data_IF_487474962536
#
_entry.id   IF_487474962536
#
_cell.length_a   1.000
_cell.length_b   1.000
_cell.length_c   1.000
_cell.angle_alpha   90.00
_cell.angle_beta   90.00
_cell.angle_gamma   90.00
#
_symmetry.space_group_name_H-M   'P 1'
#
loop_
_entity.id
_entity.type
_entity.pdbx_description
1 polymer ?
#
# COMPACT_ATOMS: atom_id res chain seq x y z
N UNK A 1 -11.36 11.65 -9.95
CA UNK A 1 -10.01 11.55 -11.12
C UNK A 1 -10.34 12.19 -12.52
N UNK A 2 -11.78 12.77 -13.14
CA UNK A 2 -11.74 13.26 -14.36
C UNK A 2 -10.66 14.21 -14.37
N UNK A 3 -10.61 15.27 -13.58
CA UNK A 3 -10.08 16.38 -13.80
C UNK A 3 -7.95 15.87 -13.95
N UNK A 4 -7.73 14.42 -13.53
CA UNK A 4 -6.11 14.57 -13.10
C UNK A 4 -5.94 13.58 -14.83
N UNK A 5 -7.57 12.83 -15.37
CA UNK A 5 -6.97 12.56 -16.66
C UNK A 5 -7.21 13.63 -17.90
N UNK A 6 -7.80 14.67 -17.65
CA UNK A 6 -8.02 16.12 -18.41
C UNK A 6 -6.40 16.47 -18.67
N UNK A 7 -5.67 16.57 -17.35
CA UNK A 7 -4.55 17.28 -16.96
C UNK A 7 -3.68 16.00 -17.81
N UNK A 8 -3.65 15.17 -17.52
CA UNK A 8 -2.98 13.71 -18.34
C UNK A 8 -3.19 14.17 -19.70
N UNK A 9 -3.91 13.97 -20.14
CA UNK A 9 -4.28 14.40 -21.65
C UNK A 9 -3.88 15.46 -22.36
N UNK A 10 -4.31 16.74 -21.28
CA UNK A 10 -3.56 17.50 -21.74
C UNK A 10 -2.28 17.97 -22.10
N UNK A 11 -1.40 17.60 -21.21
CA UNK A 11 -0.16 17.34 -20.67
C UNK A 11 0.22 16.70 -21.84
N UNK A 12 -0.02 15.28 -22.65
CA UNK A 12 0.50 14.45 -23.43
C UNK A 12 0.04 15.24 -24.76
N UNK A 13 -0.94 16.39 -24.89
CA UNK A 13 -1.61 16.48 -25.95
C UNK A 13 -0.29 17.99 -26.27
N UNK A 14 -0.35 18.80 -25.51
CA UNK A 14 0.40 19.93 -25.56
C UNK A 14 1.76 20.12 -25.66
N UNK A 15 2.14 18.88 -24.89
CA UNK A 15 3.84 18.82 -24.74
C UNK A 15 5.07 18.39 -25.97
N UNK A 16 5.45 19.28 -26.79
CA UNK A 16 6.02 18.53 -28.07
C UNK A 16 7.24 17.26 -27.88
N UNK A 17 6.74 16.41 -29.05
CA UNK A 17 7.41 15.16 -29.01
C UNK A 17 9.70 15.13 -29.00
N UNK A 18 9.70 16.01 -29.38
CA UNK A 18 11.10 16.98 -29.02
C UNK A 18 11.51 16.90 -27.51
N UNK A 19 10.47 17.50 -26.90
CA UNK A 19 11.06 17.96 -25.32
C UNK A 19 10.60 16.56 -24.60
N UNK A 20 9.58 15.66 -24.93
CA UNK A 20 9.29 13.96 -24.64
C UNK A 20 10.59 13.60 -24.63
N UNK A 21 11.34 13.21 -25.57
CA UNK A 21 12.73 12.59 -26.32
C UNK A 21 13.46 13.04 -25.49
N UNK A 22 14.05 14.29 -24.95
CA UNK A 22 15.01 15.34 -23.99
C UNK A 22 14.86 14.64 -22.93
N UNK A 23 13.71 14.37 -22.31
CA UNK A 23 13.46 14.53 -20.91
C UNK A 23 13.18 12.75 -20.63
N UNK A 24 13.40 11.44 -21.91
CA UNK A 24 13.54 10.34 -21.78
C UNK A 24 12.01 9.47 -21.43
N UNK A 25 11.05 10.91 -21.36
CA UNK A 25 9.82 10.01 -21.65
C UNK A 25 9.30 9.22 -21.63
N UNK A 26 9.03 7.62 -21.26
CA UNK A 26 8.41 6.38 -21.68
C UNK A 26 7.63 5.91 -20.79
N UNK A 27 6.59 5.33 -21.66
CA UNK A 27 5.24 4.72 -20.76
C UNK A 27 5.71 3.30 -19.72
N UNK A 28 6.94 2.81 -20.39
CA UNK A 28 6.95 0.96 -19.96
C UNK A 28 7.19 1.06 -18.50
N UNK A 29 7.12 2.22 -17.81
CA UNK A 29 6.87 2.36 -15.96
C UNK A 29 5.45 1.80 -15.71
N UNK A 30 4.66 2.93 -16.38
CA UNK A 30 3.41 2.93 -16.16
C UNK A 30 2.36 1.16 -16.57
N UNK A 31 3.26 0.83 -18.21
CA UNK A 31 2.51 -0.51 -18.28
C UNK A 31 2.82 -1.42 -17.27
N UNK A 32 4.39 -1.88 -16.80
CA UNK A 32 4.39 -2.51 -15.78
C UNK A 32 3.96 -2.54 -14.53
N UNK A 33 3.69 -1.35 -13.86
CA UNK A 33 2.63 -1.12 -12.76
C UNK A 33 1.71 -1.36 -13.25
N UNK A 34 0.93 -1.51 -14.39
CA UNK A 34 -0.54 -1.93 -14.65
C UNK A 34 -0.59 -3.10 -14.93
N UNK A 35 -0.06 -3.88 -15.77
CA UNK A 35 -0.09 -5.19 -15.33
C UNK A 35 0.66 -5.78 -13.68
N UNK A 36 1.59 -5.42 -13.15
CA UNK A 36 1.99 -6.22 -11.91
C UNK A 36 0.34 -6.26 -11.17
N UNK A 37 -0.40 -4.85 -10.89
CA UNK A 37 -1.46 -4.70 -10.61
C UNK A 37 -3.11 -5.83 -10.96
N UNK A 38 -2.71 -5.39 -12.55
CA UNK A 38 -3.82 -6.67 -12.73
C UNK A 38 -3.76 -8.13 -12.25
N UNK A 39 -2.38 -8.62 -12.07
CA UNK A 39 -1.59 -9.65 -12.27
C UNK A 39 -2.02 -10.37 -9.91
N UNK A 40 -1.57 -9.03 -9.52
CA UNK A 40 -1.78 -8.99 -7.89
C UNK A 40 -3.34 -9.26 -7.85
N UNK A 41 -4.39 -8.46 -8.63
CA UNK A 41 -5.60 -8.54 -8.10
C UNK A 41 -6.46 -9.73 -8.44
N UNK A 42 -5.46 -10.19 -9.83
CA UNK A 42 -6.35 -11.56 -10.59
C UNK A 42 -5.86 -12.76 -9.46
N UNK A 43 -4.51 -12.81 -8.79
CA UNK A 43 -4.33 -14.04 -7.92
C UNK A 43 -5.32 -14.06 -6.51
N UNK A 44 -5.49 -12.12 -5.83
CA UNK A 44 -5.75 -12.53 -5.18
C UNK A 44 -7.22 -12.92 -4.66
N UNK A 45 -8.35 -12.74 -5.62
CA UNK A 45 -9.53 -13.24 -6.01
C UNK A 45 -9.68 -14.74 -4.70
N UNK A 46 -9.08 -15.90 -5.08
CA UNK A 46 -8.85 -17.30 -4.65
C UNK A 46 -8.68 -16.54 -2.77
N UNK A 47 -7.83 -16.01 -2.64
CA UNK A 47 -7.01 -15.67 -1.20
C UNK A 47 -8.35 -14.71 -0.79
N UNK A 48 -8.71 -14.24 -1.40
CA UNK A 48 -9.53 -13.23 -0.51
C UNK A 48 -11.27 -14.16 -0.13
N UNK A 49 -11.69 -15.03 -0.94
CA UNK A 49 -12.54 -16.31 -0.94
C UNK A 49 -12.11 -17.03 0.22
N UNK A 50 -10.97 -17.58 0.22
CA UNK A 50 -10.71 -18.59 1.35
C UNK A 50 -10.48 -17.35 2.88
N UNK A 51 -10.03 -16.34 3.14
CA UNK A 51 -10.60 -15.35 3.62
C UNK A 51 -12.11 -15.24 4.42
N UNK A 52 -12.67 -14.72 3.15
CA UNK A 52 -14.37 -14.85 3.68
C UNK A 52 -14.88 -16.04 4.30
N UNK A 53 -14.05 -17.30 4.04
CA UNK A 53 -14.70 -18.91 4.82
C UNK A 53 -13.85 -19.12 5.95
N UNK A 54 -12.44 -18.56 5.90
CA UNK A 54 -11.88 -19.26 6.99
C UNK A 54 -11.14 -18.17 7.68
N UNK A 55 -11.21 -16.92 7.86
CA UNK A 55 -10.22 -16.10 8.09
C UNK A 55 -10.21 -15.97 9.67
N UNK A 56 -11.82 -16.01 10.51
CA UNK A 56 -11.98 -16.67 11.67
C UNK A 56 -11.00 -17.39 12.04
N UNK A 57 -9.92 -18.12 11.86
CA UNK A 57 -9.18 -19.41 12.32
C UNK A 57 -7.71 -18.53 12.47
N UNK A 58 -7.55 -17.38 11.71
CA UNK A 58 -6.24 -16.24 11.75
C UNK A 58 -5.97 -15.70 13.11
N UNK A 59 -7.32 -15.58 14.37
CA UNK A 59 -6.66 -15.16 15.33
C UNK A 59 -6.73 -13.26 15.70
N UNK A 60 -6.65 -13.06 14.47
CA UNK A 60 -6.92 -12.13 14.40
C UNK A 60 -8.27 -11.33 14.85
N UNK A 61 -8.48 -10.40 16.14
CA UNK A 61 -10.20 -10.08 16.70
C UNK A 61 -10.09 -8.97 16.98
N UNK A 62 -8.69 -8.37 17.92
CA UNK A 62 -8.78 -7.12 18.04
C UNK A 62 -8.19 -5.76 17.59
N UNK A 63 -8.61 -4.51 17.41
CA UNK A 63 -8.28 -3.23 16.65
C UNK A 63 -6.88 -3.24 16.57
N UNK A 64 -5.51 -3.46 17.33
CA UNK A 64 -4.20 -3.28 17.57
C UNK A 64 -3.91 -4.67 16.89
N UNK A 65 -4.50 -5.70 16.61
CA UNK A 65 -3.74 -6.97 16.05
C UNK A 65 -4.22 -6.63 14.84
N UNK A 66 -5.79 -5.99 14.04
CA UNK A 66 -5.91 -5.27 12.98
C UNK A 66 -4.56 -4.22 12.06
N UNK A 67 -4.51 -3.32 13.64
CA UNK A 67 -3.27 -2.48 13.00
C UNK A 67 -1.90 -3.34 12.68
N UNK A 68 -1.11 -4.05 13.58
CA UNK A 68 -0.16 -4.21 13.16
C UNK A 68 0.17 -5.64 12.05
N UNK A 69 -1.11 -6.48 12.27
CA UNK A 69 -1.17 -7.28 10.74
C UNK A 69 -1.55 -6.82 9.45
N UNK A 70 -2.20 -6.03 9.56
CA UNK A 70 -2.23 -5.32 8.45
C UNK A 70 -1.03 -4.33 8.16
N UNK A 71 -0.65 -3.35 8.57
CA UNK A 71 0.48 -2.89 8.36
C UNK A 71 1.85 -3.79 8.13
N UNK A 72 1.66 -4.58 8.94
CA UNK A 72 3.12 -5.71 8.76
C UNK A 72 2.94 -6.58 6.98
N UNK A 73 2.13 -6.83 6.90
CA UNK A 73 1.76 -6.89 5.24
C UNK A 73 2.04 -5.91 4.15
N UNK A 74 1.10 -4.35 4.67
CA UNK A 74 1.71 -3.66 4.09
C UNK A 74 2.93 -2.89 3.75
N UNK A 75 3.62 -3.41 4.29
CA UNK A 75 4.94 -3.18 4.71
C UNK A 75 6.08 -3.70 3.16
N UNK A 76 5.17 -4.91 3.01
CA UNK A 76 6.00 -5.63 1.93
C UNK A 76 5.20 -6.17 0.53
N UNK A 77 4.00 -5.91 0.41
CA UNK A 77 2.72 -5.92 -0.80
C UNK A 77 2.34 -4.41 -1.72
N UNK A 78 1.47 -3.86 -0.73
CA UNK A 78 1.52 -2.64 -1.06
C UNK A 78 -0.20 -2.09 -0.37
N UNK A 79 -0.10 -1.01 -0.50
CA UNK A 79 -1.75 -1.02 0.34
C UNK A 79 -3.06 -1.41 0.44
N UNK A 80 -3.32 -1.36 -0.97
CA UNK A 80 -4.32 -1.77 -1.41
C UNK A 80 -4.79 -2.97 -1.38
N UNK A 81 -3.90 -3.95 -1.78
CA UNK A 81 -4.26 -5.43 -1.86
C UNK A 81 -4.40 -5.74 -0.37
N UNK A 82 -3.51 -5.33 0.33
CA UNK A 82 -3.47 -5.37 2.25
C UNK A 82 -4.49 -5.07 2.77
N UNK A 83 -4.96 -3.48 2.67
CA UNK A 83 -6.59 -3.54 2.91
C UNK A 83 -7.87 -4.42 2.41
N UNK A 84 -7.81 -4.87 1.21
CA UNK A 84 -8.72 -5.66 0.96
C UNK A 84 -8.57 -7.16 1.66
N UNK A 85 -7.46 -7.71 1.45
CA UNK A 85 -6.86 -8.54 2.56
C UNK A 85 -7.52 -8.83 4.06
N UNK A 86 -7.26 -7.49 5.43
CA UNK A 86 -8.00 -7.25 6.07
C UNK A 86 -9.00 -7.37 6.35
N UNK A 87 -10.08 -6.33 5.58
CA UNK A 87 -11.04 -5.96 5.06
C UNK A 87 -11.97 -7.06 4.32
N UNK A 88 -11.34 -8.45 4.13
CA UNK A 88 -12.51 -9.53 3.98
C UNK A 88 -12.06 -10.53 5.15
N UNK A 89 -10.77 -10.52 5.56
CA UNK A 89 -10.87 -11.36 7.42
C UNK A 89 -11.65 -10.68 8.34
N UNK A 90 -12.13 -9.36 8.28
CA UNK A 90 -12.47 -8.36 9.46
C UNK A 90 -14.22 -8.70 9.08
N UNK A 91 -15.00 -8.92 7.75
CA UNK A 91 -15.80 -9.17 7.30
C UNK A 91 -16.42 -10.47 8.10
N UNK A 92 -15.17 -11.59 7.66
CA UNK A 92 -15.32 -12.84 8.19
C UNK A 92 -15.81 -13.00 9.35
N UNK A 93 -15.27 -12.60 10.46
CA UNK A 93 -15.29 -12.68 12.12
C UNK A 93 -16.71 -12.36 12.57
N UNK A 94 -17.87 -12.00 11.70
CA UNK A 94 -19.23 -11.89 11.88
C UNK A 94 -19.21 -11.11 13.18
N UNK A 95 -18.48 -9.91 13.50
CA UNK A 95 -18.31 -9.02 14.08
C UNK A 95 -19.61 -8.02 14.23
N UNK A 96 -20.00 -7.07 15.29
CA UNK A 96 -21.00 -6.05 14.94
C UNK A 96 -21.21 -5.06 14.07
N UNK A 97 -21.63 -4.87 12.70
CA UNK A 97 -21.68 -4.33 11.62
C UNK A 97 -22.12 -3.06 12.05
N UNK A 98 -21.23 -2.35 11.64
CA UNK A 98 -21.67 -0.50 11.40
C UNK A 98 -20.83 -0.03 10.54
N UNK A 99 -19.81 0.27 9.70
CA UNK A 99 -19.16 0.37 8.84
C UNK A 99 -19.13 -0.64 7.69
N UNK A 100 -19.72 -0.85 6.48
CA UNK A 100 -19.02 -2.24 5.26
C UNK A 100 -19.14 -3.23 6.39
N UNK A 101 -19.92 -3.60 7.18
CA UNK A 101 -20.12 -4.76 7.98
C UNK A 101 -18.96 -5.59 9.20
N UNK A 102 -18.78 -4.26 9.60
CA UNK A 102 -17.66 -4.53 10.82
C UNK A 102 -18.20 -2.93 11.65
N UNK A 103 -17.16 -3.25 12.70
CA UNK A 103 -16.47 -2.06 13.90
C UNK A 103 -16.13 -1.10 13.18
N UNK A 104 -16.44 0.13 12.91
CA UNK A 104 -15.52 1.35 13.10
C UNK A 104 -13.94 1.32 13.16
N UNK A 105 -13.82 0.73 14.46
CA UNK A 105 -12.31 0.82 15.12
C UNK A 105 -11.72 0.07 14.46
N UNK A 106 -11.61 -1.21 14.27
CA UNK A 106 -11.52 -2.42 13.36
C UNK A 106 -11.30 -1.79 11.82
N UNK A 107 -11.89 -1.66 11.50
CA UNK A 107 -11.92 -0.28 9.75
C UNK A 107 -10.82 0.20 9.81
N UNK A 108 -10.76 1.23 11.07
CA UNK A 108 -9.68 2.27 11.29
C UNK A 108 -8.79 1.73 10.92
N UNK A 109 -8.38 0.72 12.06
CA UNK A 109 -6.79 0.25 12.16
C UNK A 109 -6.64 -0.79 10.98
N UNK A 110 -7.28 -1.49 10.54
CA UNK A 110 -7.09 -1.51 9.00
C UNK A 110 -6.76 -0.39 8.18
N UNK A 111 -7.65 0.54 7.85
CA UNK A 111 -7.31 1.84 6.78
C UNK A 111 -5.68 2.74 7.56
N UNK A 112 -5.69 3.13 8.46
CA UNK A 112 -4.53 4.23 8.90
C UNK A 112 -3.09 2.49 8.43
N UNK A 113 -3.32 1.75 9.08
CA UNK A 113 -2.27 0.78 8.88
C UNK A 113 -1.51 0.62 8.05
N UNK A 114 -2.69 0.14 6.41
CA UNK A 114 -2.36 -0.05 5.29
C UNK A 114 -2.19 0.89 4.70
N UNK A 115 -1.88 1.86 4.86
CA UNK A 115 -1.37 3.25 4.21
C UNK A 115 0.03 3.79 5.02
N UNK A 116 -0.42 4.11 5.89
CA UNK A 116 1.19 4.48 7.27
C UNK A 116 2.68 3.65 6.95
N UNK A 117 1.87 1.96 7.08
CA UNK A 117 3.20 1.23 7.23
C UNK A 117 3.79 0.84 6.00
N UNK A 118 3.31 1.04 4.72
CA UNK A 118 3.81 1.11 3.33
C UNK A 118 5.20 1.69 3.33
N UNK A 119 5.40 2.97 4.37
CA UNK A 119 6.22 3.73 3.98
C UNK A 119 7.49 3.07 5.09
N UNK A 120 7.57 1.55 5.70
CA UNK A 120 8.62 0.81 6.22
C UNK A 120 9.53 0.07 5.36
N UNK A 121 9.53 -0.14 3.91
CA UNK A 121 10.21 -0.52 3.60
C UNK A 121 10.15 -0.09 1.69
N UNK A 122 11.21 0.18 1.10
CA UNK A 122 11.16 0.19 -0.44
C UNK A 122 9.87 -0.16 -0.94
N UNK A 123 9.37 -1.19 -0.90
CA UNK A 123 8.80 -2.14 -1.52
C UNK A 123 7.17 -1.89 -1.09
N UNK A 124 7.00 -1.68 0.09
CA UNK A 124 5.80 -1.49 0.56
C UNK A 124 4.89 -0.32 -0.28
N UNK A 125 5.72 0.59 -1.03
CA UNK A 125 4.55 1.01 -2.14
C UNK A 125 5.55 1.53 -2.88
N UNK A 126 4.57 1.60 -4.09
CA UNK A 126 5.66 2.60 -5.29
C UNK A 126 5.87 3.71 -5.30
N UNK A 127 5.38 4.85 -4.63
CA UNK A 127 6.68 6.09 -4.57
C UNK A 127 7.97 5.63 -3.91
N UNK A 128 7.84 4.92 -3.21
CA UNK A 128 8.66 4.61 -2.23
C UNK A 128 10.03 4.06 -3.03
N UNK A 129 9.65 3.10 -4.16
CA UNK A 129 10.63 2.58 -4.93
C UNK A 129 11.30 3.58 -6.48
N UNK A 130 10.10 4.68 -6.43
CA UNK A 130 10.24 5.53 -7.80
C UNK A 130 11.31 6.37 -6.84
N UNK A 131 11.28 7.39 -5.80
CA UNK A 131 12.02 8.55 -5.40
C UNK A 131 13.70 7.60 -5.16
N UNK A 132 13.38 6.18 -4.75
CA UNK A 132 14.66 5.51 -4.66
C UNK A 132 15.30 5.87 -5.94
N UNK A 133 14.84 5.27 -7.26
CA UNK A 133 15.28 5.59 -8.25
C UNK A 133 16.03 6.54 -9.39
N UNK A 134 14.81 7.65 -8.99
CA UNK A 134 15.10 8.96 -10.07
C UNK A 134 16.68 9.65 -8.81
N UNK A 135 16.78 9.62 -7.45
CA UNK A 135 17.63 9.92 -6.69
C UNK A 135 19.09 9.06 -7.12
N UNK A 136 19.32 7.53 -7.23
CA UNK A 136 20.38 6.93 -7.64
C UNK A 136 20.16 7.46 -9.25
N UNK A 137 19.58 7.51 -10.24
CA UNK A 137 19.94 8.21 -11.46
C UNK A 137 20.60 9.43 -11.19
N UNK A 138 19.96 10.76 -10.08
CA UNK A 138 20.64 11.54 -10.18
C UNK A 138 22.11 11.75 -9.20
N UNK A 139 22.53 10.69 -9.15
CA UNK A 139 23.94 10.44 -8.32
C UNK A 139 23.56 10.49 -6.77
N UNK A 140 22.58 10.67 -6.56
CA UNK A 140 22.38 10.78 -5.36
C UNK A 140 22.54 8.92 -4.24
N UNK A 141 23.75 8.78 -3.69
CA UNK A 141 23.54 7.57 -2.94
C UNK A 141 22.36 7.38 -1.97
N UNK A 142 21.56 6.27 -2.15
CA UNK A 142 20.23 6.35 -1.72
C UNK A 142 20.90 4.16 -0.64
N UNK A 143 20.27 4.13 0.58
CA UNK A 143 20.12 3.29 0.94
C UNK A 143 19.77 1.72 0.96
N UNK A 144 20.70 0.95 1.08
CA UNK A 144 20.63 -0.69 0.75
C UNK A 144 18.93 -0.54 1.07
N UNK A 145 18.34 -1.86 0.37
CA UNK A 145 16.77 -2.08 1.04
C UNK A 145 16.69 -2.41 2.67
N UNK A 146 17.56 -3.35 3.13
CA UNK A 146 17.97 -3.79 4.68
C UNK A 146 18.43 -2.28 5.42
N UNK A 147 19.01 -1.29 4.54
CA UNK A 147 19.64 0.14 4.99
C UNK A 147 18.33 1.29 5.30
N UNK A 148 17.23 0.79 4.75
CA UNK A 148 16.33 1.72 4.10
C UNK A 148 15.21 1.48 5.76
N UNK A 149 15.12 -0.03 5.60
CA UNK A 149 14.22 -0.48 6.27
C UNK A 149 14.57 -0.66 7.64
N UNK A 150 16.03 -0.51 8.08
CA UNK A 150 15.97 -0.18 9.47
C UNK A 150 16.07 1.16 10.06
N UNK A 151 16.67 2.35 9.04
CA UNK A 151 16.26 3.67 9.42
C UNK A 151 14.84 3.92 9.70
N UNK A 152 14.24 3.35 8.67
CA UNK A 152 12.40 3.81 8.66
C UNK A 152 11.83 2.81 9.68
N UNK A 153 12.45 1.85 10.12
CA UNK A 153 11.78 0.89 11.33
C UNK A 153 12.11 1.94 12.56
N UNK A 154 13.41 2.02 12.98
CA UNK A 154 13.66 2.67 13.55
C UNK A 154 12.95 3.78 14.42
N UNK A 155 12.17 4.68 13.39
CA UNK A 155 11.49 6.04 13.33
C UNK A 155 10.13 5.71 13.28
N UNK A 156 9.75 4.96 12.60
CA UNK A 156 8.25 4.72 12.22
C UNK A 156 7.82 3.77 13.45
N UNK A 157 8.52 2.68 13.47
CA UNK A 157 7.76 1.41 14.70
C UNK A 157 7.61 2.20 16.29
N UNK A 158 8.49 2.99 16.39
CA UNK A 158 8.15 3.35 18.34
C UNK A 158 6.74 4.53 17.94
N UNK A 159 6.33 5.40 17.05
CA UNK A 159 5.59 6.35 16.30
C UNK A 159 4.14 4.98 16.24
N UNK A 160 4.43 4.00 15.69
CA UNK A 160 3.25 3.41 15.25
C UNK A 160 2.95 2.41 16.40
N UNK A 161 3.69 2.09 17.71
CA UNK A 161 3.31 2.12 18.98
C UNK A 161 2.17 2.82 19.59
N UNK A 162 2.72 4.35 19.56
CA UNK A 162 1.56 5.34 20.25
C UNK A 162 0.92 5.31 19.95
N UNK A 163 0.89 5.03 18.55
CA UNK A 163 -0.39 4.99 17.81
C UNK A 163 -1.35 4.25 17.98
N UNK A 164 -1.04 2.66 18.18
CA UNK A 164 -1.89 1.72 19.23
C UNK A 164 -2.32 2.28 20.25
N UNK A 165 -1.38 2.14 20.84
CA UNK A 165 -1.66 3.13 21.90
C UNK A 165 -2.99 4.08 22.43
N UNK A 166 -3.05 4.82 22.13
CA UNK A 166 -3.84 5.98 21.80
C UNK A 166 -5.20 6.10 20.99
N UNK A 167 -5.12 4.79 19.92
CA UNK A 167 -6.61 4.26 19.19
C UNK A 167 -6.76 3.21 18.99
N UNK A 168 -5.77 2.42 19.46
CA UNK A 168 -6.44 0.71 18.94
C UNK A 168 -6.21 -0.40 20.29
#
# INVERSE_FOLDING_TARGET
EVAILALAAISLWRTPRAIRRANHFTAAPMVEVAVLFLGIFLTMIPALELLHVRGGELGVREPWQFFWATGALSSFLDNAPTYLTFLALGQSLGLPAEVVGMPHVILAAISVSAVAMGANTYIGNAPNFMVKAIAEAGGVRMPSFFGYMAYSGAVLLPLFVIVTILFF
#
